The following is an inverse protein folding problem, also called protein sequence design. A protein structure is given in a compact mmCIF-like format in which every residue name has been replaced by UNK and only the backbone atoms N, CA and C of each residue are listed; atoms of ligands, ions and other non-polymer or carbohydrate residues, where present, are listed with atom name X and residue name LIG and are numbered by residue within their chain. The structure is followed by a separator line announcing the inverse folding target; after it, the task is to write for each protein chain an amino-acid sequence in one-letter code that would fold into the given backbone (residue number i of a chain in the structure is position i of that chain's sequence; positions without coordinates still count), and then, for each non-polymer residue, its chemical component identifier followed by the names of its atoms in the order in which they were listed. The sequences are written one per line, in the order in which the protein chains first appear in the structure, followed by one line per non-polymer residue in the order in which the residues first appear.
data_IF_620081524192
#
_entry.id   IF_620081524192
#
_cell.length_a   1.000
_cell.length_b   1.000
_cell.length_c   1.000
_cell.angle_alpha   90.00
_cell.angle_beta   90.00
_cell.angle_gamma   90.00
#
_symmetry.space_group_name_H-M   'P 1'
#
loop_
_entity.id
_entity.type
_entity.pdbx_description
1 polymer ?
#
# COMPACT_ATOMS: atom_id res chain seq x y z
N UNK A 1 -44.69 17.95 35.80
CA UNK A 1 -44.69 16.40 35.48
C UNK A 1 -43.30 16.14 35.56
N UNK A 2 -42.40 15.29 36.01
CA UNK A 2 -42.97 14.39 36.90
C UNK A 2 -43.33 13.03 35.95
N UNK A 3 -42.38 11.65 36.22
CA UNK A 3 -42.06 10.71 36.61
C UNK A 3 -41.30 10.05 35.84
N UNK A 4 -39.90 9.73 35.73
CA UNK A 4 -39.22 8.69 36.97
C UNK A 4 -39.25 7.66 36.48
N UNK A 5 -38.17 6.73 36.15
CA UNK A 5 -37.71 5.31 36.94
C UNK A 5 -38.58 4.10 36.55
N UNK A 6 -37.65 3.45 35.87
CA UNK A 6 -37.49 2.18 36.82
C UNK A 6 -37.87 0.70 35.93
N UNK A 7 -37.58 -0.45 36.01
CA UNK A 7 -36.13 -1.12 37.47
C UNK A 7 -36.49 -2.20 36.78
N UNK A 8 -35.08 -3.20 37.59
CA UNK A 8 -34.74 -3.94 38.03
C UNK A 8 -34.04 -5.03 38.14
N UNK A 9 -32.97 -5.58 39.07
CA UNK A 9 -32.79 -6.16 40.16
C UNK A 9 -32.22 -5.16 41.55
N UNK A 10 -32.59 -5.55 42.64
CA UNK A 10 -31.84 -5.45 43.98
C UNK A 10 -30.67 -5.97 44.10
N UNK A 11 -29.88 -5.26 44.76
CA UNK A 11 -29.30 -4.95 46.65
C UNK A 11 -29.29 -6.07 46.98
N UNK A 12 -28.10 -5.92 47.65
CA UNK A 12 -28.07 -6.56 49.03
C UNK A 12 -26.67 -5.75 49.92
N UNK A 13 -26.87 -5.05 50.70
CA UNK A 13 -25.85 -4.31 51.52
C UNK A 13 -24.91 -5.46 52.29
N UNK A 14 -24.47 -5.95 52.38
CA UNK A 14 -23.06 -6.11 53.98
C UNK A 14 -22.24 -5.54 53.88
N UNK A 15 -21.61 -5.22 55.44
CA UNK A 15 -20.95 -4.33 55.61
C UNK A 15 -19.35 -4.84 55.99
N UNK A 16 -18.72 -4.21 56.25
CA UNK A 16 -17.55 -3.78 56.80
C UNK A 16 -15.93 -4.82 56.69
N UNK A 17 -14.89 -3.89 56.67
CA UNK A 17 -13.83 -3.74 57.14
C UNK A 17 -12.82 -5.35 56.64
N UNK A 18 -11.81 -5.10 55.99
CA UNK A 18 -10.24 -5.00 55.99
C UNK A 18 -9.82 -5.71 55.41
N UNK A 19 -8.15 -4.89 54.64
CA UNK A 19 -7.28 -5.14 54.07
C UNK A 19 -7.18 -4.21 52.76
N UNK A 20 -6.05 -3.58 52.77
CA UNK A 20 -5.51 -2.70 51.89
C UNK A 20 -5.20 -3.48 50.44
N UNK A 21 -5.38 -2.90 49.46
CA UNK A 21 -4.78 -3.85 47.92
C UNK A 21 -5.85 -3.97 47.46
N UNK A 22 -6.15 -3.32 47.13
CA UNK A 22 -6.94 -3.28 45.03
C UNK A 22 -7.16 -1.60 44.91
N UNK A 23 -6.40 -1.05 44.17
CA UNK A 23 -6.24 0.57 43.86
C UNK A 23 -6.14 0.75 42.08
N UNK A 24 -5.62 -0.51 41.45
CA UNK A 24 -5.30 -0.08 40.35
C UNK A 24 -6.56 -0.96 38.94
N UNK A 25 -7.53 -0.95 39.27
CA UNK A 25 -8.48 -1.69 38.29
C UNK A 25 -9.96 -0.85 38.22
N UNK A 26 -9.91 0.13 38.54
CA UNK A 26 -11.30 0.55 38.14
C UNK A 26 -11.22 2.03 37.20
N UNK A 27 -9.82 2.64 36.93
CA UNK A 27 -9.25 3.77 35.79
C UNK A 27 -9.16 3.45 34.59
N UNK A 28 -9.53 1.78 34.34
CA UNK A 28 -9.67 1.25 32.67
C UNK A 28 -10.62 1.31 32.20
N UNK A 29 -11.94 1.95 33.02
CA UNK A 29 -12.84 1.54 31.95
C UNK A 29 -13.87 3.12 31.53
N UNK A 30 -12.76 4.61 31.66
CA UNK A 30 -13.40 5.76 30.81
C UNK A 30 -12.35 6.02 30.60
N UNK A 31 -11.44 5.54 29.73
CA UNK A 31 -10.67 5.92 28.85
C UNK A 31 -11.06 5.88 27.46
N UNK A 32 -11.09 7.36 26.79
CA UNK A 32 -11.91 7.38 25.32
C UNK A 32 -10.87 5.96 24.69
N UNK A 33 -11.83 5.09 24.20
CA UNK A 33 -11.52 4.72 22.67
C UNK A 33 -10.38 5.00 21.90
N UNK A 34 -9.53 4.44 22.29
CA UNK A 34 -8.01 4.78 21.25
C UNK A 34 -8.21 5.47 20.01
N UNK A 35 -7.80 6.65 19.61
CA UNK A 35 -8.21 7.01 18.22
C UNK A 35 -8.37 6.16 16.74
N UNK A 36 -8.97 5.68 16.42
CA UNK A 36 -9.14 4.65 14.76
C UNK A 36 -7.97 4.92 14.65
N UNK A 37 -7.10 3.62 14.67
CA UNK A 37 -5.76 3.51 14.08
C UNK A 37 -6.02 4.07 12.97
N UNK A 38 -5.95 5.15 12.09
CA UNK A 38 -5.29 5.87 10.70
C UNK A 38 -3.95 4.99 10.57
N UNK A 39 -4.02 3.21 10.16
CA UNK A 39 -3.10 2.69 9.26
C UNK A 39 -2.36 3.54 8.50
N UNK A 40 -1.43 4.36 8.62
CA UNK A 40 -0.42 4.71 7.27
C UNK A 40 0.38 3.34 7.32
N UNK A 41 -0.27 2.92 6.06
CA UNK A 41 0.65 1.69 5.69
C UNK A 41 1.50 2.60 4.39
N UNK A 42 3.23 2.83 4.97
CA UNK A 42 3.84 3.30 4.51
C UNK A 42 3.83 2.48 2.91
N UNK A 43 3.23 3.28 2.06
CA UNK A 43 3.51 2.72 0.59
C UNK A 43 4.90 2.55 0.28
N UNK A 44 5.84 1.68 0.12
CA UNK A 44 7.07 1.24 -0.24
C UNK A 44 7.40 0.99 -1.48
N UNK A 45 7.27 1.63 -2.47
CA UNK A 45 7.24 1.14 -4.07
C UNK A 45 8.08 -0.43 -4.23
N UNK A 46 9.23 -0.48 -3.95
CA UNK A 46 9.93 -1.83 -3.41
C UNK A 46 9.95 -2.95 -3.40
N UNK A 47 8.32 -2.44 -2.38
CA UNK A 47 8.51 -3.75 -1.83
C UNK A 47 7.19 -4.71 -2.83
N UNK A 48 6.81 -4.28 -3.94
CA UNK A 48 6.10 -4.58 -5.10
C UNK A 48 6.69 -4.82 -6.59
N UNK A 49 8.13 -4.69 -6.19
CA UNK A 49 9.02 -5.33 -7.56
C UNK A 49 8.73 -6.79 -7.59
N UNK A 50 7.74 -7.04 -8.40
CA UNK A 50 7.27 -9.11 -8.40
C UNK A 50 7.87 -8.76 -9.64
N UNK A 51 8.23 -10.23 -9.94
CA UNK A 51 8.84 -10.93 -10.77
C UNK A 51 8.02 -10.36 -11.72
N UNK A 52 8.12 -9.80 -12.81
CA UNK A 52 6.50 -9.51 -13.65
C UNK A 52 5.88 -10.75 -14.35
N UNK A 53 4.71 -11.23 -14.50
CA UNK A 53 4.29 -12.47 -14.83
C UNK A 53 5.00 -13.62 -14.36
N UNK A 54 3.38 -14.62 -14.53
CA UNK A 54 3.60 -16.00 -14.19
C UNK A 54 4.12 -16.42 -15.72
N UNK A 55 4.78 -15.76 -16.48
CA UNK A 55 5.41 -16.18 -17.99
C UNK A 55 6.60 -16.79 -17.47
N UNK A 56 6.89 -18.50 -17.22
CA UNK A 56 8.18 -19.18 -17.33
C UNK A 56 8.99 -18.48 -18.21
N UNK A 57 8.79 -18.27 -19.34
CA UNK A 57 9.03 -18.17 -20.60
C UNK A 57 9.90 -16.74 -20.91
N UNK A 58 10.03 -15.64 -19.42
CA UNK A 58 10.36 -14.18 -19.58
C UNK A 58 11.58 -14.28 -19.40
N UNK A 59 12.66 -13.83 -20.39
CA UNK A 59 13.48 -13.74 -20.64
C UNK A 59 13.75 -12.30 -20.25
N UNK A 60 14.10 -12.14 -18.50
CA UNK A 60 15.19 -11.03 -17.75
C UNK A 60 16.34 -10.64 -18.27
N UNK A 61 16.16 -8.94 -18.80
CA UNK A 61 17.58 -8.42 -19.40
C UNK A 61 18.55 -8.52 -18.11
N UNK A 62 19.82 -8.67 -18.17
CA UNK A 62 20.68 -8.66 -17.11
C UNK A 62 20.58 -6.85 -16.65
N UNK A 63 20.41 -6.09 -17.50
CA UNK A 63 20.74 -4.66 -16.89
C UNK A 63 19.00 -4.61 -16.23
N UNK A 64 17.52 -5.64 -16.22
CA UNK A 64 16.62 -5.44 -15.37
C UNK A 64 16.87 -6.14 -14.09
N UNK A 65 18.08 -6.69 -14.09
CA UNK A 65 17.97 -7.80 -12.68
C UNK A 65 19.09 -6.39 -11.73
N UNK A 66 20.48 -5.83 -12.50
CA UNK A 66 20.57 -4.68 -11.98
C UNK A 66 19.98 -3.48 -11.36
N UNK A 67 18.66 -2.79 -12.39
CA UNK A 67 18.01 -1.72 -11.86
C UNK A 67 17.00 -1.95 -10.44
N UNK A 68 16.29 -3.34 -10.47
CA UNK A 68 15.93 -4.20 -9.48
C UNK A 68 16.69 -4.07 -8.47
N UNK A 69 17.95 -4.89 -8.39
CA UNK A 69 19.19 -4.94 -7.10
C UNK A 69 19.17 -3.22 -6.56
N UNK A 70 19.51 -2.62 -7.77
CA UNK A 70 19.30 -0.56 -7.01
C UNK A 70 18.28 -0.90 -5.86
N UNK A 71 17.07 -0.56 -6.86
CA UNK A 71 16.22 -0.37 -6.27
C UNK A 71 15.61 -0.81 -4.89
N UNK A 72 16.12 -2.52 -4.99
CA UNK A 72 15.62 -2.86 -3.82
C UNK A 72 16.66 -2.45 -2.47
N UNK A 73 18.22 -1.76 -2.95
CA UNK A 73 18.76 -1.20 -1.99
C UNK A 73 18.54 0.40 -1.81
N UNK A 74 17.14 0.74 -2.15
CA UNK A 74 16.74 2.23 -1.69
C UNK A 74 17.80 3.43 -2.88
N UNK A 75 18.08 2.75 -4.20
CA UNK A 75 19.22 3.82 -4.27
C UNK A 75 18.06 4.26 -6.11
N UNK A 76 16.93 4.23 -5.94
CA UNK A 76 16.30 4.87 -6.93
C UNK A 76 16.85 5.98 -7.79
N UNK A 77 17.65 7.11 -7.25
CA UNK A 77 18.40 8.37 -8.13
C UNK A 77 19.37 7.26 -8.42
N UNK A 78 20.22 6.22 -8.10
CA UNK A 78 21.31 5.78 -9.25
C UNK A 78 20.74 4.45 -10.13
N UNK A 79 19.45 4.00 -9.91
CA UNK A 79 18.24 3.61 -10.90
C UNK A 79 18.30 4.35 -12.26
N UNK A 80 17.10 5.58 -12.15
CA UNK A 80 17.17 6.42 -12.66
C UNK A 80 18.05 6.89 -14.25
N UNK A 81 19.09 7.00 -14.57
CA UNK A 81 19.82 7.28 -15.51
C UNK A 81 19.95 6.31 -16.30
N UNK A 82 20.22 4.97 -15.68
CA UNK A 82 20.22 3.19 -16.03
C UNK A 82 19.11 3.02 -17.05
N UNK A 83 17.86 3.34 -16.51
CA UNK A 83 16.60 3.46 -16.63
C UNK A 83 16.35 4.14 -18.18
N UNK A 84 16.86 5.46 -18.18
CA UNK A 84 16.74 6.20 -19.26
C UNK A 84 17.34 6.19 -20.69
N UNK A 85 19.00 5.47 -19.93
CA UNK A 85 19.83 5.05 -21.20
C UNK A 85 19.28 4.10 -21.79
N UNK A 86 18.92 2.61 -20.87
CA UNK A 86 18.11 1.75 -21.70
C UNK A 86 17.08 2.02 -22.50
N UNK A 87 16.15 2.55 -22.10
CA UNK A 87 15.07 3.39 -23.03
C UNK A 87 15.06 3.76 -24.01
N UNK A 88 16.59 4.47 -24.03
CA UNK A 88 16.76 5.36 -25.08
C UNK A 88 17.21 4.43 -26.51
N UNK A 89 17.58 3.35 -25.82
CA UNK A 89 18.54 2.28 -26.78
C UNK A 89 17.04 1.48 -27.74
N UNK A 90 17.86 1.24 -29.35
CA UNK A 90 17.46 0.80 -30.40
C UNK A 90 16.75 -0.22 -30.46
N UNK A 91 17.05 -0.91 -29.43
CA UNK A 91 17.10 -2.74 -29.57
C UNK A 91 16.17 -3.32 -28.53
N UNK A 92 15.72 -2.73 -28.00
CA UNK A 92 14.50 -2.73 -26.59
C UNK A 92 13.11 -3.29 -27.22
N UNK A 93 12.53 -4.39 -27.18
CA UNK A 93 11.09 -4.61 -27.53
C UNK A 93 10.07 -3.95 -26.70
N UNK A 94 8.47 -4.39 -27.18
CA UNK A 94 7.75 -3.49 -26.37
C UNK A 94 7.45 -3.97 -24.84
N UNK A 95 7.70 -5.38 -24.76
CA UNK A 95 7.65 -5.82 -23.14
C UNK A 95 9.02 -5.25 -22.15
N UNK A 96 10.29 -5.10 -22.79
CA UNK A 96 11.26 -4.50 -21.85
C UNK A 96 10.98 -3.66 -21.75
N UNK A 97 10.58 -2.25 -22.89
CA UNK A 97 9.86 -0.97 -22.71
C UNK A 97 8.73 -0.76 -21.65
N UNK A 98 8.00 -1.51 -21.73
CA UNK A 98 6.96 -1.85 -20.95
C UNK A 98 7.35 -2.04 -19.38
N UNK A 99 8.17 -3.12 -19.08
CA UNK A 99 8.76 -3.40 -17.91
C UNK A 99 9.79 -2.21 -17.55
N UNK A 100 10.66 -1.69 -18.43
CA UNK A 100 11.67 -0.21 -17.55
C UNK A 100 10.79 0.79 -17.65
N UNK A 101 9.52 0.99 -18.28
CA UNK A 101 8.75 2.06 -17.72
C UNK A 101 8.02 1.79 -16.49
N UNK A 102 7.53 0.55 -15.84
CA UNK A 102 7.34 0.41 -14.78
C UNK A 102 8.53 0.15 -13.97
N UNK A 103 9.53 0.20 -14.19
CA UNK A 103 10.62 0.42 -12.97
C UNK A 103 11.12 1.72 -12.87
N UNK A 104 11.02 2.79 -14.19
CA UNK A 104 10.79 3.96 -13.88
C UNK A 104 9.86 4.66 -12.92
N UNK A 105 8.17 4.18 -12.97
CA UNK A 105 7.57 5.07 -12.40
C UNK A 105 7.90 4.47 -10.75
N UNK A 106 8.38 3.42 -10.37
CA UNK A 106 8.57 2.57 -8.90
C UNK A 106 9.74 3.64 -8.44
N UNK A 107 11.09 4.07 -9.43
CA UNK A 107 12.27 4.98 -8.73
C UNK A 107 11.12 6.01 -8.90
N UNK A 108 10.72 6.82 -9.80
CA UNK A 108 9.98 8.05 -9.53
C UNK A 108 8.95 8.32 -7.95
N UNK A 109 8.10 7.00 -7.82
CA UNK A 109 7.53 7.43 -6.21
C UNK A 109 8.53 6.97 -5.00
N UNK A 110 9.72 6.49 -5.11
CA UNK A 110 10.29 5.91 -4.37
C UNK A 110 11.12 7.62 -4.15
N UNK A 111 11.67 8.22 -4.71
CA UNK A 111 12.33 9.94 -5.59
C UNK A 111 11.25 10.87 -4.79
N UNK A 112 10.14 10.32 -4.55
CA UNK A 112 8.74 11.34 -3.85
C UNK A 112 8.72 12.06 -5.71
N UNK A 113 8.70 11.63 -6.64
CA UNK A 113 8.54 12.27 -7.93
C UNK A 113 7.43 11.94 -7.90
N UNK A 114 5.82 11.96 -7.25
CA UNK A 114 4.71 10.94 -7.30
C UNK A 114 4.01 11.81 -8.42
N UNK A 115 3.86 12.78 -8.95
CA UNK A 115 3.32 13.25 -10.34
C UNK A 115 3.89 13.01 -11.94
N UNK A 116 5.62 12.55 -11.49
CA UNK A 116 6.18 11.60 -12.59
C UNK A 116 5.52 10.14 -12.79
N UNK A 117 5.59 9.47 -11.68
CA UNK A 117 5.15 8.17 -11.37
C UNK A 117 3.96 7.87 -12.00
N UNK A 118 2.99 8.46 -11.56
CA UNK A 118 1.55 8.72 -11.54
C UNK A 118 1.29 8.81 -13.50
N UNK A 119 2.23 9.42 -13.91
CA UNK A 119 2.33 10.54 -15.32
C UNK A 119 2.65 8.84 -16.51
N UNK A 120 3.78 7.90 -15.63
CA UNK A 120 4.45 6.93 -16.62
C UNK A 120 3.05 5.44 -15.85
N UNK A 121 2.45 5.63 -14.68
CA UNK A 121 1.40 4.59 -14.67
C UNK A 121 0.11 4.40 -15.65
N UNK A 122 0.08 6.03 -16.29
CA UNK A 122 -0.97 6.54 -16.61
C UNK A 122 -0.80 5.98 -18.65
N UNK A 123 0.49 6.02 -18.97
CA UNK A 123 1.02 5.62 -19.82
C UNK A 123 1.08 4.16 -20.32
N UNK A 124 1.54 2.97 -18.97
CA UNK A 124 1.16 1.80 -19.12
C UNK A 124 0.17 1.20 -18.94
N UNK A 125 -0.74 1.96 -18.38
CA UNK A 125 -2.34 1.53 -18.51
C UNK A 125 -3.00 1.82 -19.70
N UNK A 126 -2.84 2.78 -20.39
CA UNK A 126 -3.44 3.20 -22.04
C UNK A 126 -2.76 2.20 -22.97
N UNK A 127 -1.58 1.35 -22.66
CA UNK A 127 -0.98 0.54 -23.45
C UNK A 127 -1.45 -1.08 -23.09
N UNK A 128 -1.60 -1.12 -21.86
CA UNK A 128 -1.65 -2.53 -21.37
C UNK A 128 -2.59 -2.58 -19.85
N UNK A 129 -3.92 -2.38 -19.79
CA UNK A 129 -5.07 -1.82 -19.49
C UNK A 129 -5.53 -3.20 -18.72
N UNK A 130 -5.01 -4.73 -18.88
CA UNK A 130 -5.47 -5.56 -18.14
C UNK A 130 -4.11 -6.26 -17.01
N UNK A 131 -3.29 -5.01 -16.22
CA UNK A 131 -2.24 -5.42 -16.16
C UNK A 131 -2.71 -4.51 -14.46
N UNK A 132 -3.39 -5.85 -13.21
CA UNK A 132 -3.54 -4.63 -12.42
C UNK A 132 -2.72 -4.39 -11.17
N UNK A 133 -1.10 -4.45 -11.70
CA UNK A 133 -0.54 -3.71 -10.44
C UNK A 133 -0.26 -2.46 -10.76
N UNK A 134 -0.39 -1.81 -12.13
CA UNK A 134 -0.45 -0.39 -12.24
C UNK A 134 -1.59 0.22 -11.64
N UNK A 135 -2.56 -0.28 -12.11
CA UNK A 135 -3.58 0.36 -10.83
C UNK A 135 -3.51 0.23 -9.12
N UNK A 136 -2.70 -0.92 -8.97
CA UNK A 136 -2.09 -1.00 -7.28
C UNK A 136 -1.35 0.13 -7.10
N UNK A 137 -0.49 0.43 -7.92
CA UNK A 137 0.53 1.64 -8.02
C UNK A 137 0.07 2.67 -7.90
N UNK A 138 -0.54 3.07 -8.70
CA UNK A 138 -1.28 4.80 -9.24
C UNK A 138 -2.17 4.85 -8.29
N UNK A 139 -2.82 3.75 -7.85
CA UNK A 139 -3.81 3.99 -6.32
C UNK A 139 -3.00 4.19 -5.11
N UNK A 140 -1.97 3.92 -4.82
CA UNK A 140 -1.00 4.21 -3.60
C UNK A 140 -0.84 5.68 -3.66
N UNK A 141 -0.15 6.20 -5.17
CA UNK A 141 0.73 7.20 -5.09
C UNK A 141 -0.54 8.32 -5.55
N UNK A 142 -2.09 8.29 -6.08
CA UNK A 142 -3.01 9.13 -5.42
C UNK A 142 -3.76 9.24 -4.40
N UNK A 143 -3.35 7.97 -3.74
CA UNK A 143 -4.16 8.75 -1.92
C UNK A 143 -2.46 9.24 -1.23
N UNK A 144 -1.44 9.06 -1.87
CA UNK A 144 -0.03 10.05 -1.39
C UNK A 144 -0.69 11.77 -2.21
N UNK A 145 -1.07 11.93 -3.58
CA UNK A 145 -1.18 12.63 -4.03
C UNK A 145 -2.75 13.45 -3.27
N UNK A 146 -3.80 12.65 -2.22
CA UNK A 146 -4.25 13.21 -1.71
C UNK A 146 -5.74 13.16 -2.97
N UNK A 147 -5.54 12.31 -3.73
CA UNK A 147 -6.84 12.09 -4.89
C UNK A 147 -7.91 11.35 -4.56
N UNK A 148 -8.76 10.84 -3.79
CA UNK A 148 -9.36 10.27 -3.38
C UNK A 148 -10.30 9.28 -4.11
N UNK A 149 -10.96 10.44 -5.28
CA UNK A 149 -11.49 9.42 -6.11
C UNK A 149 -11.01 8.86 -7.48
N UNK A 150 -9.65 9.21 -7.64
CA UNK A 150 -9.05 8.70 -8.89
C UNK A 150 -8.22 7.58 -8.08
N UNK A 151 -7.97 7.41 -6.70
CA UNK A 151 -7.50 6.18 -5.77
C UNK A 151 -8.73 5.18 -5.72
N UNK A 152 -9.99 5.23 -5.64
CA UNK A 152 -11.36 4.73 -5.53
C UNK A 152 -11.08 3.80 -6.70
N UNK A 153 -11.19 4.58 -7.80
CA UNK A 153 -11.12 3.51 -9.23
C UNK A 153 -10.03 2.82 -9.52
N UNK A 154 -9.14 3.57 -9.30
CA UNK A 154 -7.66 2.49 -9.49
C UNK A 154 -8.03 0.95 -8.89
N UNK A 155 -8.46 1.16 -6.90
CA UNK A 155 -9.22 0.45 -6.57
C UNK A 155 -9.54 -0.65 -6.92
N UNK A 156 -10.66 -0.23 -7.40
CA UNK A 156 -11.95 -0.86 -7.67
C UNK A 156 -11.52 -1.43 -9.50
N UNK A 157 -10.71 -0.92 -10.07
CA UNK A 157 -9.89 -1.85 -11.21
C UNK A 157 -9.37 -2.33 -11.25
N UNK A 158 -8.25 -2.66 -10.50
CA UNK A 158 -7.07 -3.42 -10.07
C UNK A 158 -7.86 -4.77 -9.04
N UNK A 159 -8.78 -4.85 -8.35
CA UNK A 159 -9.38 -5.47 -7.80
C UNK A 159 -10.24 -6.21 -8.76
N UNK A 160 -10.99 -5.87 -9.86
CA UNK A 160 -11.90 -6.60 -11.10
C UNK A 160 -10.48 -7.33 -11.72
N UNK A 161 -9.50 -6.86 -11.64
CA UNK A 161 -8.72 -7.72 -12.77
C UNK A 161 -7.51 -8.89 -11.82
N UNK A 162 -7.20 -8.74 -10.74
CA UNK A 162 -6.67 -9.75 -9.82
C UNK A 162 -7.29 -9.95 -8.38
N UNK A 163 -8.54 -10.20 -8.10
CA UNK A 163 -8.99 -9.25 -6.69
C UNK A 163 -8.34 -10.01 -5.94
N UNK A 164 -7.70 -11.66 -5.94
CA UNK A 164 -7.20 -12.71 -4.71
C UNK A 164 -5.52 -11.67 -4.56
N UNK A 165 -4.62 -11.18 -5.51
CA UNK A 165 -3.59 -10.88 -5.34
C UNK A 165 -3.37 -9.50 -4.70
N UNK A 166 -4.36 -9.01 -5.34
CA UNK A 166 -4.52 -7.38 -5.35
C UNK A 166 -4.77 -7.41 -3.92
N UNK A 167 -5.61 -8.40 -3.00
CA UNK A 167 -6.36 -8.34 -1.75
C UNK A 167 -4.92 -8.59 -0.84
N UNK A 168 -4.52 -9.54 -1.19
CA UNK A 168 -3.00 -9.94 -0.44
C UNK A 168 -2.24 -8.54 -0.35
N UNK A 169 -1.60 -8.00 -1.50
CA UNK A 169 -0.94 -6.69 -1.73
C UNK A 169 -1.35 -5.51 -0.59
N UNK A 170 -3.13 -5.47 -1.07
CA UNK A 170 -3.56 -4.21 -0.17
C UNK A 170 -3.45 -4.81 1.91
N UNK A 171 -3.65 -6.15 2.03
CA UNK A 171 -4.11 -6.43 3.26
C UNK A 171 -3.15 -5.71 4.16
N UNK A 172 -3.77 -5.33 5.08
CA UNK A 172 -2.90 -4.28 6.47
C UNK A 172 -2.43 -5.21 7.18
N UNK A 173 -2.51 -6.68 6.91
CA UNK A 173 -1.99 -7.99 7.94
C UNK A 173 -0.95 -8.51 7.10
N UNK A 174 -0.83 -8.31 5.63
CA UNK A 174 0.35 -8.83 5.05
C UNK A 174 1.65 -9.13 5.19
N UNK A 175 1.79 -8.38 6.34
CA UNK A 175 3.40 -8.18 7.39
C UNK A 175 4.42 -8.84 6.68
N UNK A 176 4.81 -8.98 5.44
CA UNK A 176 5.86 -9.21 4.30
C UNK A 176 6.64 -8.54 4.22
N UNK A 177 7.78 -8.05 5.37
CA UNK A 177 8.95 -7.61 5.15
C UNK A 177 9.90 -8.65 5.15
#
# INVERSE_FOLDING_TARGET
MVVDCGKRIAAWLFLAMMGSGCGAMIDRMLAPAPPSQSMTIYYQPRDWISPWSNDENFQTLPVDQEICSILHRGRAKDALPIIEETLGAADINADQRQRLLFLKAIALAETHETKGAIQILDQLIASTPDQWEFYFHRWQLRLLALDEQGAKADREAGMKLNPKQFSQDFSPTSGVF
#
